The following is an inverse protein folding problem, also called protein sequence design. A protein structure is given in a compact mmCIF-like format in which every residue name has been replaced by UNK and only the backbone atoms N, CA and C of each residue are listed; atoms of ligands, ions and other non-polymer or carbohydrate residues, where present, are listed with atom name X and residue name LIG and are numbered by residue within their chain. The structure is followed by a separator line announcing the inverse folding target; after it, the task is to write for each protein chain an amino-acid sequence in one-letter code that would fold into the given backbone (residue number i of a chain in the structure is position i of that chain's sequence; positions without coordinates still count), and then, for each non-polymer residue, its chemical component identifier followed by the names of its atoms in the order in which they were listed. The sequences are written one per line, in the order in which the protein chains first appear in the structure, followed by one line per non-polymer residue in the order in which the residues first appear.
data_IF_928751870996
#
_entry.id   IF_928751870996
#
_cell.length_a   1.000
_cell.length_b   1.000
_cell.length_c   1.000
_cell.angle_alpha   90.00
_cell.angle_beta   90.00
_cell.angle_gamma   90.00
#
_symmetry.space_group_name_H-M   'P 1'
#
loop_
_entity.id
_entity.type
_entity.pdbx_description
1 polymer ?
#
# COMPACT_ATOMS: atom_id res chain seq x y z
N UNK A 1 8.57 5.26 14.81
CA UNK A 1 8.94 3.86 14.75
C UNK A 1 10.38 3.17 13.84
N UNK A 2 11.27 2.97 14.15
CA UNK A 2 12.71 2.29 13.38
C UNK A 2 12.24 1.18 12.84
N UNK A 3 12.50 0.44 11.87
CA UNK A 3 12.65 -1.34 11.38
C UNK A 3 13.27 -1.16 10.69
N UNK A 4 14.01 -2.43 10.99
CA UNK A 4 14.99 -2.71 10.29
C UNK A 4 15.38 -3.45 8.77
N UNK A 5 14.10 -3.68 8.31
CA UNK A 5 13.74 -4.00 6.76
C UNK A 5 13.31 -2.94 5.60
N UNK A 6 12.64 -2.20 6.46
CA UNK A 6 11.71 -1.19 5.89
C UNK A 6 12.27 -0.06 6.15
N UNK A 7 13.08 0.40 7.57
CA UNK A 7 13.55 1.51 7.87
C UNK A 7 12.14 2.79 8.49
N UNK A 8 12.07 3.69 8.00
CA UNK A 8 11.25 5.34 8.72
C UNK A 8 9.89 5.14 7.83
N UNK A 9 9.31 3.85 6.78
CA UNK A 9 8.90 4.02 5.76
C UNK A 9 7.14 4.31 6.38
N UNK A 10 6.54 5.92 5.76
CA UNK A 10 4.99 6.02 7.04
C UNK A 10 4.21 6.61 5.32
N UNK A 11 3.65 6.28 5.56
CA UNK A 11 2.29 7.32 4.37
C UNK A 11 1.33 7.76 5.06
N UNK A 12 1.22 8.97 4.88
CA UNK A 12 0.18 9.74 5.44
C UNK A 12 -1.05 10.12 4.38
N UNK A 13 -2.22 10.27 4.05
CA UNK A 13 -3.49 10.54 3.41
C UNK A 13 -3.92 11.51 4.19
N UNK A 14 -3.92 12.72 3.14
CA UNK A 14 -5.31 13.56 3.55
C UNK A 14 -6.37 13.54 2.64
N UNK A 15 -7.53 13.50 3.07
CA UNK A 15 -8.80 13.81 2.45
C UNK A 15 -9.81 14.29 2.54
N UNK A 16 -9.82 15.09 1.16
CA UNK A 16 -10.90 16.66 1.44
C UNK A 16 -11.96 16.02 0.74
N UNK A 17 -13.10 16.83 1.73
CA UNK A 17 -14.36 16.49 0.88
C UNK A 17 -15.72 16.79 1.93
N UNK A 18 -16.84 17.09 1.54
CA UNK A 18 -17.93 17.40 2.32
C UNK A 18 -18.84 15.82 2.61
N UNK A 19 -19.25 16.25 3.80
CA UNK A 19 -20.36 14.62 3.83
C UNK A 19 -19.36 13.78 3.81
N UNK A 20 -18.60 13.46 4.39
CA UNK A 20 -17.58 12.51 4.25
C UNK A 20 -17.78 11.29 5.46
N UNK A 21 -17.90 9.88 5.45
CA UNK A 21 -17.96 9.48 6.34
C UNK A 21 -16.61 8.72 6.93
N UNK A 22 -16.05 9.59 7.79
CA UNK A 22 -14.36 9.17 8.25
C UNK A 22 -14.70 8.06 8.56
N UNK A 23 -15.15 6.95 9.50
CA UNK A 23 -14.91 6.15 10.07
C UNK A 23 -15.55 5.19 9.02
N UNK A 24 -15.78 5.23 8.13
CA UNK A 24 -16.20 4.20 7.06
C UNK A 24 -14.99 4.23 5.99
N UNK A 25 -14.60 4.87 5.69
CA UNK A 25 -13.04 5.32 5.15
C UNK A 25 -12.01 4.99 5.30
N UNK A 26 -11.72 4.97 7.14
CA UNK A 26 -10.51 5.00 8.13
C UNK A 26 -10.82 3.32 7.77
N UNK A 27 -12.03 2.43 8.29
CA UNK A 27 -11.96 1.29 8.32
C UNK A 27 -11.94 0.23 6.66
N UNK A 28 -12.12 1.25 5.72
CA UNK A 28 -11.82 0.40 4.28
C UNK A 28 -10.27 0.47 3.75
N UNK A 29 -10.08 1.75 4.44
CA UNK A 29 -8.12 1.98 4.21
C UNK A 29 -7.22 1.18 5.07
N UNK A 30 -7.81 0.81 6.75
CA UNK A 30 -7.43 -0.36 7.38
C UNK A 30 -8.03 -1.84 6.47
N UNK A 31 -8.68 -2.36 6.14
CA UNK A 31 -8.67 -3.36 5.62
C UNK A 31 -7.81 -3.24 4.02
N UNK A 32 -7.44 -2.40 3.85
CA UNK A 32 -6.32 -2.60 2.71
C UNK A 32 -4.99 -2.30 3.09
N UNK A 33 -4.85 -2.71 4.42
CA UNK A 33 -3.48 -2.74 4.93
C UNK A 33 -3.04 -4.13 5.02
N UNK A 34 -1.59 -4.19 4.39
CA UNK A 34 -1.04 -5.87 3.83
C UNK A 34 -0.37 -6.14 5.18
N UNK A 35 -0.69 -7.68 5.32
CA UNK A 35 -0.26 -8.28 6.38
C UNK A 35 0.82 -8.86 6.41
N UNK A 36 1.60 -9.63 6.94
CA UNK A 36 2.41 -10.42 6.99
C UNK A 36 2.58 -11.30 5.98
N UNK A 37 1.36 -12.39 6.26
CA UNK A 37 1.60 -13.12 5.47
C UNK A 37 1.37 -12.59 3.39
N UNK A 38 0.98 -11.61 3.71
CA UNK A 38 0.45 -10.86 2.19
C UNK A 38 2.10 -10.44 1.76
N UNK A 39 2.92 -9.70 3.21
CA UNK A 39 4.31 -9.51 2.12
C UNK A 39 5.50 -10.58 1.79
N UNK A 40 5.07 -11.55 2.90
CA UNK A 40 5.73 -13.06 2.30
C UNK A 40 5.62 -13.81 1.14
N UNK A 41 4.30 -13.28 0.55
CA UNK A 41 3.31 -14.07 -0.49
C UNK A 41 4.46 -14.15 -1.99
N UNK A 42 4.17 -14.63 -2.85
CA UNK A 42 4.93 -14.55 -4.52
C UNK A 42 4.18 -13.65 -5.20
N UNK A 43 4.39 -12.67 -4.98
CA UNK A 43 4.04 -11.57 -5.77
C UNK A 43 3.11 -11.89 -7.74
N UNK A 44 4.72 -12.45 -7.75
CA UNK A 44 4.32 -12.76 -9.63
C UNK A 44 3.19 -13.74 -9.91
N UNK A 45 2.17 -14.05 -8.88
CA UNK A 45 1.44 -15.24 -9.44
C UNK A 45 -0.08 -14.52 -9.63
N UNK A 46 0.40 -13.50 -8.83
CA UNK A 46 -0.68 -12.21 -8.97
C UNK A 46 -1.26 -11.28 -10.70
N UNK A 47 -1.87 -11.62 -11.40
CA UNK A 47 -2.08 -11.64 -12.54
C UNK A 47 -2.70 -9.97 -12.81
N UNK A 48 -1.06 -9.33 -13.35
CA UNK A 48 -0.73 -8.36 -13.82
C UNK A 48 -2.25 -7.13 -14.81
N UNK A 49 -2.79 -6.74 -14.28
CA UNK A 49 -3.79 -6.30 -15.18
C UNK A 49 -3.61 -5.06 -15.97
N UNK A 50 -2.65 -4.54 -15.68
CA UNK A 50 -1.87 -3.59 -16.34
C UNK A 50 -0.42 -3.89 -16.99
N UNK A 51 -0.04 -3.88 -18.54
CA UNK A 51 1.31 -4.51 -18.77
C UNK A 51 2.23 -3.44 -18.58
N UNK A 52 2.65 -2.65 -17.20
CA UNK A 52 3.65 -1.68 -17.15
C UNK A 52 4.72 -2.18 -17.39
N UNK A 53 5.56 -1.91 -18.00
CA UNK A 53 7.46 -2.15 -18.38
C UNK A 53 7.97 -1.12 -17.07
N UNK A 54 7.93 -1.51 -16.15
CA UNK A 54 8.77 -0.83 -14.79
C UNK A 54 10.60 -0.76 -15.70
N UNK A 55 10.91 1.08 -16.31
CA UNK A 55 11.83 0.63 -16.80
C UNK A 55 12.65 1.29 -15.26
N UNK A 56 13.53 0.43 -14.81
CA UNK A 56 14.77 0.47 -13.75
C UNK A 56 15.53 1.55 -13.95
N UNK A 57 15.21 2.47 -13.65
CA UNK A 57 16.88 3.25 -13.53
C UNK A 57 18.27 2.38 -13.18
N UNK A 58 19.15 2.37 -13.74
CA UNK A 58 20.39 1.98 -13.70
C UNK A 58 21.33 3.26 -12.94
N UNK A 59 21.75 2.74 -11.92
CA UNK A 59 22.48 3.74 -11.06
C UNK A 59 24.14 4.21 -12.06
#
# INVERSE_FOLDING_TARGET
DWDPEYGDRHTQLVMIGIDLDEAAITAQLDACLLNSQEIDADWSQFSEPYGWEIQRQEA
#
